data_IF_395160444315
#
_entry.id   IF_395160444315
#
_cell.length_a   1.000
_cell.length_b   1.000
_cell.length_c   1.000
_cell.angle_alpha   90.00
_cell.angle_beta   90.00
_cell.angle_gamma   90.00
#
_symmetry.space_group_name_H-M   'P 1'
#
loop_
_entity.id
_entity.type
_entity.pdbx_description
1 polymer ?
#
# COMPACT_ATOMS: atom_id res chain seq x y z
N UNK A 1 13.30 11.70 -20.88
CA UNK A 1 12.14 10.52 -20.99
C UNK A 1 11.60 10.67 -19.10
N UNK A 2 11.77 10.17 -18.19
CA UNK A 2 10.94 10.02 -17.02
C UNK A 2 10.81 11.66 -16.93
N UNK A 3 11.64 12.92 -16.87
CA UNK A 3 11.57 14.31 -16.62
C UNK A 3 10.42 14.86 -17.47
N UNK A 4 10.05 14.73 -18.66
CA UNK A 4 9.21 15.04 -19.52
C UNK A 4 7.86 14.63 -19.68
N UNK A 5 7.53 13.31 -19.40
CA UNK A 5 6.35 12.90 -19.28
C UNK A 5 5.61 12.85 -17.80
N UNK A 6 6.38 12.73 -16.58
CA UNK A 6 6.17 12.42 -15.05
C UNK A 6 6.74 13.37 -14.14
N UNK A 7 7.33 14.65 -14.85
CA UNK A 7 7.83 15.85 -14.43
C UNK A 7 9.48 15.06 -13.26
N UNK A 8 9.68 16.49 -12.35
CA UNK A 8 11.01 15.88 -11.93
C UNK A 8 10.79 14.78 -10.56
N UNK A 9 11.81 14.00 -11.51
CA UNK A 9 11.98 12.69 -10.25
C UNK A 9 13.03 13.61 -9.36
N UNK A 10 12.90 13.78 -7.69
CA UNK A 10 13.47 14.61 -6.86
C UNK A 10 14.52 13.28 -6.22
N UNK A 11 14.31 11.94 -6.70
CA UNK A 11 15.26 11.32 -6.37
C UNK A 11 15.05 11.18 -4.72
N UNK A 12 14.98 9.72 -4.02
CA UNK A 12 14.92 9.47 -2.77
C UNK A 12 16.14 8.42 -2.18
N UNK A 13 16.80 8.59 -1.20
CA UNK A 13 17.45 7.67 -0.99
C UNK A 13 16.39 7.07 0.45
N UNK A 14 16.80 5.58 0.83
CA UNK A 14 16.00 4.99 1.99
C UNK A 14 16.22 5.38 3.12
N UNK A 15 17.61 6.45 3.04
CA UNK A 15 17.64 6.92 4.21
C UNK A 15 16.58 8.05 4.44
N UNK A 16 16.36 8.80 3.03
CA UNK A 16 15.55 9.84 3.23
C UNK A 16 13.89 9.67 3.55
N UNK A 17 13.38 8.91 3.49
CA UNK A 17 12.00 8.60 3.67
C UNK A 17 11.92 7.08 4.32
N UNK A 18 10.98 6.65 5.28
CA UNK A 18 10.85 5.44 5.91
C UNK A 18 9.46 4.39 5.20
N UNK A 19 8.87 5.30 3.97
CA UNK A 19 8.27 4.29 3.16
C UNK A 19 8.37 2.92 2.29
N UNK A 20 9.69 3.30 2.16
CA UNK A 20 10.51 1.76 1.42
C UNK A 20 10.68 1.07 2.35
N UNK A 21 11.05 1.10 4.02
CA UNK A 21 11.23 0.31 4.58
C UNK A 21 9.70 -0.49 5.24
N UNK A 22 8.52 0.51 5.42
CA UNK A 22 7.18 -0.63 5.43
C UNK A 22 6.95 -1.18 4.28
N UNK A 23 7.46 -1.00 2.92
CA UNK A 23 6.90 -2.13 2.17
C UNK A 23 8.01 -2.78 1.97
N UNK A 24 9.07 -2.63 2.32
CA UNK A 24 9.63 -3.82 2.41
C UNK A 24 9.65 -4.86 3.23
N UNK A 25 8.98 -4.02 4.80
CA UNK A 25 9.27 -5.34 6.10
C UNK A 25 7.67 -6.16 5.63
N UNK A 26 6.46 -5.38 4.51
CA UNK A 26 5.28 -5.96 4.24
C UNK A 26 5.35 -6.82 3.44
N UNK A 27 6.35 -7.32 2.26
CA UNK A 27 6.39 -7.84 1.79
C UNK A 27 8.00 -8.99 2.14
N UNK A 28 8.51 -8.58 2.73
CA UNK A 28 9.53 -10.16 3.09
C UNK A 28 8.47 -11.23 4.01
N UNK A 29 8.74 -12.50 3.73
CA UNK A 29 8.13 -13.37 4.38
C UNK A 29 8.77 -13.30 6.16
N UNK A 30 8.14 -14.10 7.35
CA UNK A 30 8.69 -14.19 8.43
C UNK A 30 10.05 -14.79 8.14
N UNK A 31 11.35 -14.06 8.97
CA UNK A 31 12.30 -14.35 8.77
C UNK A 31 13.08 -15.73 9.47
N UNK A 32 13.50 -16.65 8.51
CA UNK A 32 13.36 -18.46 9.42
C UNK A 32 15.37 -18.25 10.09
N UNK A 33 16.20 -17.60 9.31
CA UNK A 33 17.48 -17.55 9.85
C UNK A 33 17.92 -15.78 10.35
N UNK A 34 19.19 -16.25 11.57
CA UNK A 34 19.80 -14.77 12.06
C UNK A 34 19.44 -13.49 11.29
N UNK A 35 20.24 -13.84 9.77
CA UNK A 35 20.32 -12.69 8.93
C UNK A 35 18.93 -12.00 8.57
N UNK A 36 17.91 -12.79 8.11
CA UNK A 36 16.67 -12.04 7.98
C UNK A 36 16.34 -11.37 9.36
N UNK A 37 16.33 -11.92 10.25
CA UNK A 37 16.04 -11.65 11.82
C UNK A 37 16.64 -10.22 12.01
N UNK A 38 17.74 -9.93 11.64
CA UNK A 38 18.98 -8.53 12.12
C UNK A 38 18.15 -7.86 11.25
N UNK A 39 17.84 -8.10 9.49
CA UNK A 39 16.86 -7.17 8.30
C UNK A 39 15.76 -6.79 8.96
N UNK A 40 15.22 -7.16 9.88
CA UNK A 40 13.94 -6.98 10.14
C UNK A 40 13.67 -6.28 11.38
N UNK A 41 14.83 -6.21 12.13
CA UNK A 41 14.62 -5.49 13.25
C UNK A 41 15.55 -4.18 12.38
N UNK A 42 16.49 -4.08 11.90
CA UNK A 42 16.95 -2.63 11.28
C UNK A 42 15.60 -2.02 10.51
N UNK A 43 14.73 -2.47 9.69
CA UNK A 43 14.17 -2.24 9.01
C UNK A 43 12.96 -1.62 10.12
N UNK A 44 12.18 -2.08 11.17
CA UNK A 44 11.44 -1.94 12.14
C UNK A 44 11.95 -1.08 12.82
N UNK A 45 13.30 -0.71 13.14
CA UNK A 45 13.82 0.40 13.67
C UNK A 45 14.00 1.80 12.75
N UNK A 46 14.18 1.63 11.44
CA UNK A 46 13.83 2.95 10.45
C UNK A 46 12.40 2.91 10.60
N UNK A 47 11.38 2.09 10.47
CA UNK A 47 10.00 2.57 10.47
C UNK A 47 9.55 3.45 11.90
N UNK A 48 9.77 2.82 12.93
CA UNK A 48 10.02 3.08 14.33
C UNK A 48 10.05 4.85 14.79
N UNK A 49 11.68 4.78 13.92
CA UNK A 49 12.16 6.23 14.26
C UNK A 49 11.64 7.27 13.27
N UNK A 50 9.99 7.59 12.51
CA UNK A 50 9.31 8.50 12.31
C UNK A 50 8.38 8.60 13.11
N UNK A 51 8.27 7.31 13.87
CA UNK A 51 6.65 7.55 14.64
C UNK A 51 6.47 8.96 15.11
N UNK A 52 5.41 9.33 15.48
CA UNK A 52 4.77 9.86 16.35
C UNK A 52 3.12 9.72 16.84
N UNK A 53 3.65 9.48 18.67
CA UNK A 53 2.37 8.81 19.22
C UNK A 53 2.23 7.94 18.41
N UNK A 54 0.95 7.05 17.97
CA UNK A 54 0.44 6.05 17.20
C UNK A 54 0.74 6.52 15.80
N UNK A 55 0.81 7.40 15.18
CA UNK A 55 1.02 7.51 13.55
C UNK A 55 2.39 7.51 12.96
N UNK A 56 2.42 7.07 11.91
CA UNK A 56 3.77 7.14 11.04
C UNK A 56 4.01 8.43 10.00
N UNK A 57 5.20 8.81 9.92
CA UNK A 57 5.18 9.47 8.95
C UNK A 57 6.07 9.02 7.18
N UNK A 58 5.56 9.71 6.76
CA UNK A 58 6.75 9.04 5.31
C UNK A 58 8.15 10.04 5.77
N UNK A 59 8.51 10.40 6.02
CA UNK A 59 9.47 11.67 6.46
C UNK A 59 10.24 11.78 7.59
N UNK A 60 11.49 11.18 7.66
CA UNK A 60 12.17 11.09 9.31
C UNK A 60 12.27 12.64 9.74
N UNK A 61 12.14 13.58 8.82
CA UNK A 61 12.92 14.84 9.12
C UNK A 61 11.58 15.46 9.73
N UNK A 62 11.33 16.97 10.79
CA UNK A 62 10.25 17.91 10.62
C UNK A 62 10.47 18.84 9.44
N UNK A 63 9.93 18.33 7.98
CA UNK A 63 9.71 19.10 6.81
C UNK A 63 8.43 19.40 7.11
N UNK A 64 7.51 19.72 7.72
CA UNK A 64 6.10 20.18 7.79
C UNK A 64 5.20 19.21 7.18
N UNK A 65 4.99 17.72 6.78
CA UNK A 65 4.41 16.70 6.82
C UNK A 65 4.10 15.90 7.95
N UNK A 66 2.75 16.04 8.20
CA UNK A 66 2.10 15.20 9.30
C UNK A 66 2.26 13.82 8.83
N UNK A 67 2.35 12.88 9.93
CA UNK A 67 2.21 11.90 10.14
C UNK A 67 0.88 11.52 9.10
N UNK A 68 0.74 10.08 8.33
CA UNK A 68 -0.94 10.07 7.78
C UNK A 68 -1.15 8.57 7.92
N UNK A 69 -2.25 8.66 7.41
CA UNK A 69 -3.21 7.70 7.39
C UNK A 69 -2.81 6.06 6.37
N UNK A 70 -1.51 6.30 5.17
CA UNK A 70 -0.84 5.87 4.64
C UNK A 70 -0.03 4.35 4.90
N UNK A 71 1.07 5.80 5.43
CA UNK A 71 2.44 5.44 6.39
C UNK A 71 1.75 4.71 7.51
N UNK A 72 1.05 5.26 8.45
CA UNK A 72 0.15 4.40 9.41
C UNK A 72 -0.31 2.89 9.19
N UNK A 73 -1.10 2.87 8.30
CA UNK A 73 -1.61 1.46 8.20
C UNK A 73 -0.58 0.68 7.63
N UNK A 74 0.29 0.84 6.23
CA UNK A 74 1.73 0.33 6.37
C UNK A 74 2.38 0.14 7.30
N UNK A 75 3.04 0.64 8.22
CA UNK A 75 3.93 0.24 9.25
C UNK A 75 3.17 -0.67 10.20
N UNK A 76 2.09 -0.24 10.47
CA UNK A 76 1.78 -0.95 11.57
C UNK A 76 1.19 -2.41 11.27
N UNK A 77 0.41 -2.51 10.21
CA UNK A 77 0.21 -4.06 9.32
C UNK A 77 1.71 -4.69 9.39
N UNK A 78 2.69 -4.00 8.36
CA UNK A 78 3.92 -4.83 8.72
C UNK A 78 4.35 -4.88 9.77
N UNK A 79 4.46 -4.15 10.54
CA UNK A 79 5.29 -4.45 12.31
C UNK A 79 4.48 -5.54 12.67
N UNK A 80 3.13 -5.50 13.01
CA UNK A 80 2.53 -6.27 13.08
C UNK A 80 2.74 -8.15 12.54
N UNK A 81 2.98 -7.85 11.11
CA UNK A 81 2.40 -9.42 10.65
C UNK A 81 4.25 -9.77 11.00
N UNK A 82 5.44 -9.00 11.57
CA UNK A 82 6.43 -9.14 11.78
C UNK A 82 7.05 -9.55 12.74
N UNK A 83 6.08 -9.80 13.71
CA UNK A 83 5.67 -10.04 15.63
C UNK A 83 6.68 -8.82 16.06
N UNK A 84 6.55 -7.66 15.10
CA UNK A 84 7.39 -6.65 16.17
C UNK A 84 6.39 -5.54 17.27
N UNK A 85 5.16 -5.89 16.50
CA UNK A 85 3.73 -5.28 17.40
C UNK A 85 2.98 -6.20 17.97
N UNK A 86 2.63 -5.90 19.35
CA UNK A 86 1.58 -6.97 19.89
C UNK A 86 0.65 -7.32 18.97
N UNK A 87 -0.42 -7.67 19.51
CA UNK A 87 -1.93 -8.10 19.35
C UNK A 87 -2.25 -6.69 20.50
N UNK A 88 -2.36 -6.19 21.23
CA UNK A 88 -3.18 -5.24 22.38
C UNK A 88 -2.37 -4.02 21.40
N UNK A 89 -1.26 -3.78 21.20
CA UNK A 89 -0.96 -2.38 21.06
C UNK A 89 -1.07 -2.25 19.64
N UNK A 90 -1.56 -3.09 18.55
CA UNK A 90 -2.36 -3.23 17.47
C UNK A 90 -3.38 -2.63 17.72
N UNK A 91 -4.43 -2.97 18.69
CA UNK A 91 -5.44 -2.78 18.94
C UNK A 91 -5.71 -0.92 18.98
N UNK A 92 -4.75 -0.61 19.81
CA UNK A 92 -4.18 1.16 19.73
C UNK A 92 -4.16 1.89 18.87
N UNK A 93 -3.37 1.24 18.17
CA UNK A 93 -3.36 1.50 16.13
C UNK A 93 -5.13 1.50 15.57
N UNK A 94 -5.21 0.84 15.61
CA UNK A 94 -6.42 0.63 14.99
C UNK A 94 -7.52 1.56 15.06
N UNK A 95 -7.70 1.57 16.52
CA UNK A 95 -8.35 2.66 17.28
C UNK A 95 -8.59 4.09 16.58
N UNK A 96 -7.35 4.30 16.33
CA UNK A 96 -6.72 5.61 15.94
C UNK A 96 -6.58 5.89 14.28
N UNK A 97 -6.47 4.92 13.53
CA UNK A 97 -6.90 4.38 12.67
C UNK A 97 -8.52 4.81 11.81
N UNK A 98 -9.04 4.25 12.82
CA UNK A 98 -10.59 4.46 12.73
C UNK A 98 -11.34 6.02 13.12
N UNK A 99 -10.72 6.52 13.91
CA UNK A 99 -10.98 8.11 14.26
C UNK A 99 -10.58 9.04 12.59
N UNK A 100 -9.34 8.30 11.93
CA UNK A 100 -9.30 9.00 10.59
C UNK A 100 -10.09 9.28 9.58
N UNK A 101 -11.39 8.05 10.11
CA UNK A 101 -12.76 7.94 9.17
C UNK A 101 -13.31 9.38 8.79
N UNK A 102 -13.88 9.53 7.71
CA UNK A 102 -14.81 11.44 7.42
C UNK A 102 -15.70 11.36 8.24
N UNK A 103 -16.46 12.40 9.05
CA UNK A 103 -17.45 12.18 9.83
C UNK A 103 -18.79 12.02 8.70
N UNK A 104 -19.64 11.36 9.51
CA UNK A 104 -20.65 11.37 9.33
C UNK A 104 -21.77 12.21 9.65
N UNK A 105 -22.13 13.18 8.81
CA UNK A 105 -22.87 14.74 9.63
C UNK A 105 -22.98 15.91 8.83
N UNK A 106 -23.09 17.11 9.74
CA UNK A 106 -22.87 18.17 8.56
C UNK A 106 -20.92 18.42 8.41
N UNK A 107 -20.98 17.93 7.89
CA UNK A 107 -19.19 18.20 6.61
C UNK A 107 -19.16 19.94 7.28
N UNK A 108 -17.87 20.02 8.29
CA UNK A 108 -16.94 21.61 8.28
C UNK A 108 -17.30 22.06 7.21
N UNK A 109 -17.37 23.37 6.91
CA UNK A 109 -17.08 24.62 6.02
C UNK A 109 -16.46 23.95 5.08
N UNK A 110 -16.44 23.26 3.86
CA UNK A 110 -15.58 23.43 2.76
C UNK A 110 -14.37 24.06 2.81
N UNK A 111 -12.96 24.12 3.27
CA UNK A 111 -11.72 24.70 3.53
C UNK A 111 -11.02 24.29 1.82
N UNK A 112 -10.36 26.00 1.61
CA UNK A 112 -9.45 26.05 0.61
C UNK A 112 -8.39 24.40 0.83
N UNK A 113 -8.35 23.54 -0.21
CA UNK A 113 -7.39 22.29 0.05
C UNK A 113 -8.37 21.23 0.10
N UNK A 114 -9.51 21.05 0.80
CA UNK A 114 -10.44 19.66 0.63
C UNK A 114 -10.77 19.51 -0.66
N UNK A 115 -11.06 17.93 -0.60
CA UNK A 115 -11.88 17.78 -1.60
C UNK A 115 -13.17 17.78 -2.04
N UNK A 116 -13.85 17.95 -2.65
CA UNK A 116 -15.68 18.73 -2.64
C UNK A 116 -16.52 17.01 -2.41
N UNK A 117 -15.74 16.01 -3.16
CA UNK A 117 -17.00 15.11 -2.98
C UNK A 117 -15.86 14.34 -1.68
N UNK A 118 -16.01 14.76 -0.22
CA UNK A 118 -15.49 13.58 0.85
C UNK A 118 -16.74 12.50 1.58
N UNK A 119 -16.50 11.30 0.90
CA UNK A 119 -17.43 10.05 1.47
C UNK A 119 -17.41 9.85 2.96
N UNK A 120 -18.42 9.68 3.90
CA UNK A 120 -18.37 9.59 5.37
C UNK A 120 -17.87 7.67 4.99
N UNK A 121 -16.98 7.87 6.49
CA UNK A 121 -16.64 6.66 7.16
C UNK A 121 -15.55 5.85 6.46
N UNK A 122 -14.93 6.77 4.80
CA UNK A 122 -13.94 6.59 4.77
C UNK A 122 -12.64 7.37 5.20
N UNK A 123 -11.34 6.63 5.30
CA UNK A 123 -10.06 7.30 5.52
C UNK A 123 -9.57 8.85 4.68
N UNK A 124 -9.67 9.77 5.99
CA UNK A 124 -8.86 10.81 5.14
C UNK A 124 -7.49 10.26 5.32
N UNK A 125 -6.57 10.79 4.28
CA UNK A 125 -5.23 10.56 3.97
C UNK A 125 -4.98 11.49 5.35
N UNK A 126 -4.85 12.59 5.00
CA UNK A 126 -4.53 13.83 6.75
C UNK A 126 -5.46 13.41 7.48
N UNK A 127 -5.11 13.34 9.17
CA UNK A 127 -6.47 13.34 9.75
C UNK A 127 -7.01 15.15 10.36
N UNK A 128 -6.31 16.05 9.53
CA UNK A 128 -6.00 17.27 9.98
C UNK A 128 -6.84 17.89 10.72
N UNK A 129 -6.64 17.41 12.21
CA UNK A 129 -7.00 17.44 13.74
C UNK A 129 -5.78 18.12 14.58
N UNK A 130 -5.13 18.94 14.06
CA UNK A 130 -3.83 19.59 14.39
C UNK A 130 -3.17 19.28 15.06
N UNK A 131 -3.05 18.07 15.49
CA UNK A 131 -2.34 16.83 16.74
C UNK A 131 -1.18 16.99 16.61
N UNK A 132 -1.01 17.33 15.57
CA UNK A 132 0.83 17.21 14.83
C UNK A 132 1.45 18.88 15.74
N UNK A 133 2.44 19.04 16.40
CA UNK A 133 2.55 20.30 15.88
C UNK A 133 3.95 20.83 14.93
N UNK A 134 3.76 21.78 13.78
CA UNK A 134 4.53 22.41 13.75
C UNK A 134 4.43 21.64 12.08
N UNK A 135 3.48 20.76 11.77
CA UNK A 135 2.88 20.19 10.30
C UNK A 135 1.68 21.15 9.73
N UNK A 136 1.70 21.31 8.97
CA UNK A 136 0.50 22.16 8.01
C UNK A 136 -0.27 21.30 7.78
N UNK A 137 -1.76 21.89 7.60
CA UNK A 137 -2.99 21.29 7.16
C UNK A 137 -2.41 21.23 5.68
N UNK A 138 -3.34 19.98 5.02
CA UNK A 138 -3.11 19.21 3.89
C UNK A 138 -4.36 19.18 2.79
N UNK A 139 -5.66 19.72 3.95
CA UNK A 139 -6.88 19.11 3.52
C UNK A 139 -7.47 17.78 3.10
N UNK A 140 -8.77 18.04 3.66
CA UNK A 140 -9.41 16.10 4.23
C UNK A 140 -9.75 15.64 2.26
N UNK A 141 -8.95 14.59 2.19
CA UNK A 141 -8.57 14.20 1.24
C UNK A 141 -8.95 12.47 1.21
N UNK A 142 -9.56 12.18 0.14
CA UNK A 142 -9.29 10.31 0.45
C UNK A 142 -8.08 10.05 -0.71
N UNK A 143 -7.55 8.87 -0.39
CA UNK A 143 -6.58 8.23 -2.01
C UNK A 143 -7.26 6.74 -1.21
N UNK A 144 -7.55 5.95 -2.89
CA UNK A 144 -7.70 4.73 -2.60
C UNK A 144 -6.34 3.86 -2.31
N UNK A 145 -5.92 3.91 -2.49
CA UNK A 145 -4.27 3.49 -2.13
C UNK A 145 -4.22 3.20 -0.43
N UNK A 146 -4.30 4.97 0.04
CA UNK A 146 -4.40 5.10 1.51
C UNK A 146 -5.16 4.23 2.27
N UNK A 147 -6.86 4.33 2.14
CA UNK A 147 -7.92 3.29 1.76
C UNK A 147 -7.50 2.16 2.28
N UNK A 148 -7.23 1.25 0.86
CA UNK A 148 -6.62 0.09 0.91
C UNK A 148 -5.63 -0.22 2.12
N UNK A 149 -4.74 0.36 2.41
CA UNK A 149 -3.54 0.45 3.26
C UNK A 149 -4.06 0.12 4.94
N UNK A 150 -5.07 1.15 4.48
CA UNK A 150 -5.69 1.62 6.20
C UNK A 150 -6.53 0.02 6.77
N UNK A 151 -7.57 0.03 5.59
CA UNK A 151 -8.22 -1.18 5.74
C UNK A 151 -7.98 -2.50 5.62
N UNK A 152 -6.22 -2.67 4.96
CA UNK A 152 -5.77 -4.03 5.74
C UNK A 152 -5.42 -4.07 7.00
N UNK A 153 -4.88 -3.17 7.31
CA UNK A 153 -4.71 -3.29 8.95
C UNK A 153 -5.96 -2.89 10.13
N UNK A 154 -6.81 -2.22 9.59
CA UNK A 154 -7.93 -2.58 10.72
C UNK A 154 -8.20 -4.02 10.65
N UNK A 155 -8.50 -4.73 9.54
CA UNK A 155 -8.89 -5.80 9.12
C UNK A 155 -7.73 -6.86 9.64
N UNK A 156 -6.47 -6.69 10.44
CA UNK A 156 -5.58 -7.54 11.41
C UNK A 156 -6.40 -7.82 12.53
N UNK A 157 -7.07 -6.47 13.07
CA UNK A 157 -7.78 -6.74 14.64
C UNK A 157 -8.82 -7.30 14.75
N UNK A 158 -9.17 -8.05 15.03
CA UNK A 158 -10.34 -9.00 15.06
C UNK A 158 -11.06 -8.50 15.94
N UNK A 159 -10.22 -8.43 17.62
CA UNK A 159 -11.14 -7.76 18.62
C UNK A 159 -11.34 -6.53 18.51
N UNK A 160 -11.55 -5.59 17.30
CA UNK A 160 -12.38 -4.76 17.05
C UNK A 160 -13.09 -4.38 16.04
N UNK A 161 -13.42 -5.77 15.48
CA UNK A 161 -14.04 -6.28 14.48
C UNK A 161 -15.97 -5.50 14.45
N UNK A 162 -16.45 -5.13 15.46
CA UNK A 162 -17.52 -4.63 15.49
C UNK A 162 -17.35 -3.43 15.34
N UNK A 163 -16.59 -2.31 16.03
CA UNK A 163 -16.52 -1.31 16.06
C UNK A 163 -16.17 -0.73 14.59
N UNK A 164 -15.27 -1.59 13.85
CA UNK A 164 -14.94 -1.27 12.54
C UNK A 164 -15.38 -1.95 11.23
N UNK A 165 -16.73 -2.34 11.48
CA UNK A 165 -17.86 -3.01 10.80
C UNK A 165 -18.55 -1.58 9.73
N UNK A 166 -18.34 -0.32 10.56
CA UNK A 166 -18.69 0.97 9.89
C UNK A 166 -17.88 1.20 8.43
N UNK A 167 -16.56 1.09 9.54
CA UNK A 167 -15.25 1.50 8.35
C UNK A 167 -15.11 0.80 7.35
N UNK A 168 -15.16 -0.76 7.18
CA UNK A 168 -15.18 -1.46 6.32
C UNK A 168 -16.21 -1.34 5.73
N UNK A 169 -17.41 -1.49 5.84
CA UNK A 169 -18.47 -1.20 5.09
C UNK A 169 -17.88 0.13 3.73
N UNK A 170 -17.84 0.95 4.42
CA UNK A 170 -17.77 2.28 3.89
C UNK A 170 -16.16 2.23 2.55
N UNK A 171 -15.51 1.78 3.43
CA UNK A 171 -14.47 1.65 2.82
C UNK A 171 -14.49 0.29 1.18
N UNK A 172 -15.13 -0.38 1.93
CA UNK A 172 -15.15 -1.63 0.26
C UNK A 172 -15.67 -1.18 -0.26
N UNK A 173 -16.88 -0.21 -0.29
CA UNK A 173 -18.27 0.30 -1.30
C UNK A 173 -17.11 1.70 -1.99
N UNK A 174 -16.54 2.62 -1.52
CA UNK A 174 -15.46 3.35 -1.74
C UNK A 174 -14.49 2.62 -2.73
N UNK A 175 -13.84 1.74 -2.65
CA UNK A 175 -12.36 0.82 -3.07
C UNK A 175 -13.72 0.11 -4.20
N UNK A 176 -14.81 -0.14 -4.14
CA UNK A 176 -15.35 -0.96 -5.05
C UNK A 176 -16.06 0.20 -6.07
N UNK A 177 -16.06 1.33 -5.91
CA UNK A 177 -16.67 2.43 -6.98
C UNK A 177 -15.80 3.01 -7.45
N UNK A 178 -14.56 3.16 -6.77
CA UNK A 178 -12.81 4.12 -7.21
C UNK A 178 -12.87 2.62 -8.77
N UNK A 179 -13.27 1.61 -8.57
CA UNK A 179 -12.64 0.67 -9.44
C UNK A 179 -13.44 0.15 -10.92
N UNK A 180 -14.68 0.00 -10.19
CA UNK A 180 -15.94 0.20 -11.15
C UNK A 180 -16.28 1.48 -12.08
N UNK A 181 -15.79 2.62 -11.81
CA UNK A 181 -15.78 3.67 -12.20
C UNK A 181 -14.47 3.80 -13.60
N UNK A 182 -13.69 2.73 -13.38
CA UNK A 182 -12.57 3.08 -13.86
C UNK A 182 -11.00 4.21 -13.50
N UNK A 183 -11.95 5.03 -12.55
CA UNK A 183 -11.11 6.40 -12.45
C UNK A 183 -9.59 5.94 -11.60
N UNK A 184 -9.70 4.83 -11.04
CA UNK A 184 -8.05 4.39 -10.85
C UNK A 184 -7.15 4.47 -12.31
N UNK A 185 -7.90 4.20 -13.54
CA UNK A 185 -6.91 3.91 -14.38
C UNK A 185 -5.74 5.35 -14.97
N UNK A 186 -6.34 6.27 -14.06
CA UNK A 186 -5.43 7.71 -14.24
C UNK A 186 -4.64 8.13 -12.89
N UNK A 187 -4.47 6.70 -12.10
CA UNK A 187 -4.05 6.33 -10.81
C UNK A 187 -4.68 6.97 -9.33
N UNK A 188 -4.10 7.11 -8.53
CA UNK A 188 -4.72 7.85 -6.89
C UNK A 188 -4.19 8.99 -6.84
N UNK A 189 -4.35 9.33 -5.88
CA UNK A 189 -4.10 10.80 -5.40
C UNK A 189 -2.41 10.67 -5.21
N UNK A 190 -2.35 10.23 -4.58
CA UNK A 190 -0.74 9.64 -4.14
C UNK A 190 -0.08 9.24 -5.56
N UNK A 191 -0.62 7.68 -5.98
CA UNK A 191 0.07 6.39 -6.69
C UNK A 191 -0.49 7.31 -7.81
N UNK A 192 0.64 7.41 -9.27
CA UNK A 192 0.37 7.49 -10.45
C UNK A 192 0.15 6.36 -10.96
N UNK A 193 0.46 5.40 -10.91
CA UNK A 193 0.66 3.48 -11.53
C UNK A 193 -1.30 3.29 -10.84
N UNK A 194 -1.81 2.93 -12.31
CA UNK A 194 -3.09 1.60 -11.61
C UNK A 194 -2.91 0.51 -11.21
N UNK A 195 -1.32 0.25 -11.55
CA UNK A 195 -1.14 -0.98 -11.06
C UNK A 195 -0.94 -1.01 -9.55
N UNK A 196 -0.42 0.38 -9.15
CA UNK A 196 -0.33 0.46 -7.49
C UNK A 196 -1.46 0.55 -6.65
N UNK A 197 -2.93 0.63 -7.40
CA UNK A 197 -4.25 0.13 -6.52
C UNK A 197 -4.50 -0.98 -7.19
N UNK A 198 -4.49 -1.71 -8.32
CA UNK A 198 -5.21 -3.01 -8.17
C UNK A 198 -3.97 -4.14 -7.02
N UNK A 199 -2.98 -3.80 -7.22
CA UNK A 199 -2.24 -4.46 -6.02
C UNK A 199 -2.38 -4.35 -4.98
N UNK A 200 -2.65 -3.11 -4.35
CA UNK A 200 -3.02 -3.00 -2.86
C UNK A 200 -4.12 -3.60 -2.63
N UNK A 201 -5.57 -3.56 -3.48
CA UNK A 201 -6.48 -4.25 -3.42
C UNK A 201 -6.47 -5.62 -3.43
N UNK A 202 -5.20 -6.34 -4.16
CA UNK A 202 -5.13 -7.33 -4.67
C UNK A 202 -4.44 -8.28 -3.12
N UNK A 203 -3.90 -7.53 -2.66
CA UNK A 203 -3.77 -7.96 -1.46
C UNK A 203 -4.65 -8.43 -0.19
N UNK A 204 -5.20 -7.21 -0.37
CA UNK A 204 -6.71 -7.17 0.66
C UNK A 204 -7.39 -8.01 0.56
N UNK A 205 -7.79 -9.18 -0.77
CA UNK A 205 -8.88 -10.07 -1.43
C UNK A 205 -7.85 -10.74 -0.66
N UNK A 206 -6.24 -11.27 -1.47
CA UNK A 206 -5.78 -12.50 -0.97
C UNK A 206 -5.91 -13.13 0.44
N UNK A 207 -5.80 -11.64 1.09
CA UNK A 207 -6.09 -12.04 2.74
C UNK A 207 -7.14 -12.37 3.79
N UNK A 208 -7.83 -11.46 3.02
CA UNK A 208 -9.16 -11.20 4.16
C UNK A 208 -10.61 -11.39 3.15
N UNK A 209 -11.28 -12.87 3.18
CA UNK A 209 -12.58 -12.84 2.29
C UNK A 209 -13.66 -11.72 2.70
N UNK A 210 -13.40 -11.20 3.69
CA UNK A 210 -14.49 -10.03 4.03
C UNK A 210 -14.38 -9.06 2.70
N UNK A 211 -13.15 -9.14 2.45
CA UNK A 211 -12.71 -7.87 1.35
C UNK A 211 -12.83 -8.34 -0.12
N UNK A 212 -12.48 -9.33 -0.54
CA UNK A 212 -12.30 -10.64 -1.45
C UNK A 212 -13.98 -10.43 -1.89
N UNK A 213 -15.44 -11.21 -0.86
CA UNK A 213 -16.73 -10.84 -1.37
C UNK A 213 -16.58 -9.70 -1.68
N UNK A 214 -16.39 -8.39 -1.80
CA UNK A 214 -16.71 -7.42 -2.49
C UNK A 214 -16.20 -6.76 -4.02
N UNK A 215 -14.92 -7.44 -3.58
CA UNK A 215 -13.54 -7.09 -4.31
C UNK A 215 -13.51 -7.17 -5.31
N UNK A 216 -12.92 -8.86 -4.94
CA UNK A 216 -12.59 -9.79 -6.29
C UNK A 216 -13.00 -9.75 -7.39
N UNK A 217 -14.16 -9.87 -8.03
CA UNK A 217 -14.93 -9.78 -9.11
C UNK A 217 -14.69 -9.32 -10.21
N UNK A 218 -14.81 -7.35 -9.48
CA UNK A 218 -14.24 -6.38 -10.23
C UNK A 218 -12.77 -6.41 -10.47
N UNK A 219 -12.11 -6.85 -9.33
CA UNK A 219 -10.32 -6.60 -9.38
C UNK A 219 -10.10 -7.58 -10.61
N UNK A 220 -10.80 -8.55 -10.96
CA UNK A 220 -10.43 -9.83 -11.54
C UNK A 220 -10.81 -9.30 -12.98
N UNK A 221 -11.76 -8.39 -13.26
CA UNK A 221 -11.96 -7.91 -14.61
C UNK A 221 -11.32 -7.17 -15.02
N UNK A 222 -11.20 -6.09 -14.29
CA UNK A 222 -10.15 -5.03 -14.59
C UNK A 222 -8.47 -5.41 -14.48
N UNK A 223 -7.86 -6.49 -14.34
CA UNK A 223 -7.10 -6.80 -14.93
C UNK A 223 -6.88 -7.92 -15.75
N UNK A 224 -8.18 -8.77 -16.08
CA UNK A 224 -8.08 -9.15 -17.57
C UNK A 224 -8.05 -8.24 -18.59
N UNK A 225 -9.06 -6.82 -18.05
CA UNK A 225 -9.37 -5.80 -19.24
C UNK A 225 -7.37 -5.51 -19.60
N UNK A 226 -6.79 -5.07 -18.61
CA UNK A 226 -5.54 -4.94 -18.53
C UNK A 226 -4.71 -5.43 -19.45
N UNK A 227 -4.34 -6.83 -19.13
CA UNK A 227 -4.00 -7.97 -19.79
C UNK A 227 -4.13 -7.74 -21.50
N UNK A 228 -5.61 -7.81 -21.74
CA UNK A 228 -6.09 -7.69 -23.47
C UNK A 228 -5.40 -6.52 -23.99
N UNK A 229 -5.39 -5.46 -23.37
CA UNK A 229 -4.68 -4.17 -23.61
C UNK A 229 -3.31 -4.32 -24.32
N UNK A 230 -2.40 -5.14 -22.87
CA UNK A 230 -1.40 -5.10 -23.44
C UNK A 230 -0.80 -5.55 -25.26
N UNK A 231 -0.91 -6.56 -24.95
CA UNK A 231 -1.41 -7.69 -25.89
C UNK A 231 -1.34 -7.52 -27.32
N UNK A 232 -2.16 -6.26 -27.57
CA UNK A 232 -3.05 -5.66 -28.48
C UNK A 232 -2.23 -4.60 -29.48
N UNK A 233 -2.02 -3.32 -28.27
CA UNK A 233 -1.27 -2.30 -29.02
C UNK A 233 -0.50 -1.30 -27.92
N UNK A 234 0.84 -1.94 -27.89
CA UNK A 234 1.75 -0.72 -27.29
C UNK A 234 2.81 -0.61 -28.30
N UNK A 235 2.49 0.32 -28.74
CA UNK A 235 3.71 0.97 -30.05
C UNK A 235 5.03 1.25 -29.05
N UNK A 236 6.43 0.74 -29.34
CA UNK A 236 7.70 0.87 -28.53
C UNK A 236 7.87 2.34 -28.54
N UNK A 237 7.42 2.69 -27.08
CA UNK A 237 7.15 3.84 -26.94
C UNK A 237 6.01 4.83 -25.35
N UNK A 238 5.25 3.85 -25.15
CA UNK A 238 5.75 3.56 -22.96
C UNK A 238 5.79 2.58 -22.80
N UNK A 239 6.91 2.01 -22.51
CA UNK A 239 6.79 0.84 -21.62
C UNK A 239 6.32 0.79 -20.56
N UNK A 240 5.65 -0.29 -20.00
CA UNK A 240 5.56 -0.55 -18.68
C UNK A 240 6.78 -0.55 -17.84
N UNK A 241 6.94 0.71 -17.13
CA UNK A 241 7.99 0.33 -16.22
C UNK A 241 8.08 -0.44 -15.27
N UNK A 242 9.71 -1.15 -15.20
CA UNK A 242 10.19 -2.40 -14.32
C UNK A 242 8.85 -2.37 -13.10
N UNK A 243 8.64 -1.16 -12.49
CA UNK A 243 7.79 -1.11 -11.25
C UNK A 243 6.36 -1.73 -11.30
N UNK A 244 5.76 -1.43 -12.90
CA UNK A 244 4.46 -1.31 -13.25
C UNK A 244 4.26 -3.53 -13.40
N UNK A 245 5.44 -3.62 -14.09
CA UNK A 245 5.71 -4.88 -14.35
C UNK A 245 5.49 -6.09 -12.84
N UNK A 246 6.35 -5.50 -12.43
CA UNK A 246 6.35 -6.21 -10.60
C UNK A 246 4.90 -5.99 -9.67
N UNK A 247 4.36 -5.07 -9.78
CA UNK A 247 3.32 -5.19 -9.67
C UNK A 247 1.71 -5.56 -10.35
N UNK A 248 2.09 -5.71 -11.61
CA UNK A 248 1.64 -6.56 -12.30
C UNK A 248 1.39 -8.17 -12.09
N UNK A 249 2.91 -8.07 -11.78
CA UNK A 249 3.12 -10.10 -11.40
C UNK A 249 2.59 -10.57 -10.53
N UNK A 250 2.74 -9.57 -8.89
CA UNK A 250 2.08 -9.66 -7.79
C UNK A 250 0.82 -9.79 -7.56
N UNK A 251 0.03 -8.38 -8.35
CA UNK A 251 -1.26 -8.76 -8.55
C UNK A 251 -1.99 -10.22 -8.96
N UNK A 252 -1.06 -10.82 -9.85
CA UNK A 252 -1.07 -11.70 -10.38
C UNK A 252 -0.98 -13.05 -9.51
N UNK A 253 -0.38 -12.75 -8.62
CA UNK A 253 0.35 -13.98 -7.73
C UNK A 253 -0.68 -13.98 -6.69
N UNK A 254 -1.21 -12.95 -6.13
CA UNK A 254 -2.43 -12.70 -5.27
C UNK A 254 -3.92 -13.36 -5.47
N UNK A 255 -3.99 -12.91 -7.18
CA UNK A 255 -5.32 -13.29 -7.64
C UNK A 255 -5.44 -14.74 -8.19
N UNK A 256 -4.60 -15.60 -7.99
CA UNK A 256 -3.75 -16.90 -8.63
C UNK A 256 -3.65 -17.46 -9.85
N UNK A 257 -3.31 -16.17 -10.68
CA UNK A 257 -3.29 -16.12 -12.15
C UNK A 257 -2.34 -16.70 -12.53
N UNK A 258 -1.82 -17.40 -13.18
CA UNK A 258 -0.92 -17.76 -14.19
C UNK A 258 -0.32 -17.58 -15.76
N UNK A 259 -1.45 -16.93 -16.45
CA UNK A 259 -1.47 -16.34 -17.56
C UNK A 259 -0.67 -15.34 -17.10
N UNK A 260 0.71 -15.05 -18.39
CA UNK A 260 1.84 -14.10 -18.64
C UNK A 260 2.76 -14.09 -17.94
N UNK A 261 2.66 -14.98 -16.19
CA UNK A 261 3.44 -14.78 -15.52
C UNK A 261 5.23 -14.85 -16.04
N UNK A 262 5.50 -16.18 -16.72
CA UNK A 262 6.83 -16.22 -17.31
C UNK A 262 6.90 -15.16 -17.60
N UNK A 263 6.22 -14.29 -18.77
CA UNK A 263 6.61 -13.71 -19.26
C UNK A 263 6.92 -12.07 -18.79
N UNK A 264 6.20 -11.87 -17.72
CA UNK A 264 6.66 -10.77 -16.86
C UNK A 264 8.07 -11.12 -16.09
N UNK A 265 7.60 -12.04 -15.26
CA UNK A 265 9.20 -12.55 -14.55
C UNK A 265 10.49 -12.68 -15.31
N UNK A 266 10.15 -13.43 -16.41
CA UNK A 266 11.94 -13.06 -17.40
C UNK A 266 11.98 -10.94 -18.05
N UNK A 267 10.31 -10.51 -18.52
CA UNK A 267 11.41 -9.62 -18.41
C UNK A 267 11.34 -8.68 -17.12
N UNK A 268 11.46 -8.89 -15.94
CA UNK A 268 12.01 -8.50 -14.29
C UNK A 268 13.58 -8.74 -14.70
N UNK A 269 13.76 -9.82 -15.11
CA UNK A 269 15.21 -10.56 -14.44
C UNK A 269 15.66 -10.19 -15.92
N UNK A 270 15.67 -9.95 -17.31
CA UNK A 270 16.32 -9.22 -17.87
C UNK A 270 16.68 -7.40 -17.66
N UNK A 271 15.63 -7.22 -17.07
CA UNK A 271 15.87 -5.56 -16.86
C UNK A 271 16.36 -5.29 -15.31
N UNK A 272 17.07 -6.37 -14.70
CA UNK A 272 17.77 -6.21 -13.60
C UNK A 272 19.19 -5.53 -13.91
N UNK A 273 19.51 -4.47 -13.44
CA UNK A 273 21.15 -4.18 -13.02
C UNK A 273 22.02 -4.94 -12.68
N UNK A 274 23.54 -4.74 -12.94
CA UNK A 274 24.64 -5.27 -12.85
C UNK A 274 25.02 -5.43 -11.05
N UNK A 275 24.13 -4.16 -10.62
CA UNK A 275 24.23 -4.61 -8.90
C UNK A 275 23.20 -4.92 -7.81
N UNK A 276 22.07 -5.72 -8.79
CA UNK A 276 21.43 -6.11 -8.65
C UNK A 276 20.14 -5.56 -8.55
N UNK A 277 19.67 -4.33 -8.64
CA UNK A 277 18.86 -3.16 -8.71
C UNK A 277 17.86 -2.96 -9.61
N UNK A 278 16.70 -2.38 -9.18
CA UNK A 278 16.46 -2.04 -10.56
C UNK A 278 15.87 -0.20 -10.71
N UNK A 279 15.96 0.55 -11.95
CA UNK A 279 16.11 1.84 -12.51
C UNK A 279 14.85 2.16 -11.07
N UNK A 280 14.91 3.17 -10.46
CA UNK A 280 14.17 3.95 -9.88
C UNK A 280 12.66 4.35 -10.71
N UNK A 281 11.46 3.91 -10.31
CA UNK A 281 10.20 4.48 -10.81
C UNK A 281 9.52 5.24 -10.19
N UNK A 282 8.83 6.09 -10.52
CA UNK A 282 7.82 6.74 -10.10
C UNK A 282 6.76 5.79 -8.87
N UNK A 283 6.65 5.74 -7.95
CA UNK A 283 5.73 5.25 -7.06
C UNK A 283 4.50 6.00 -6.45
N UNK A 284 5.08 7.76 -6.31
CA UNK A 284 4.86 8.33 -5.67
C UNK A 284 4.04 9.50 -6.47
N UNK A 285 3.37 10.28 -6.26
CA UNK A 285 3.07 12.03 -6.79
C UNK A 285 2.80 12.95 -5.45
N UNK A 286 3.20 13.87 -6.28
CA UNK A 286 3.02 14.90 -4.95
C UNK A 286 1.53 15.67 -5.37
N UNK A 287 0.32 15.52 -4.88
CA UNK A 287 -0.81 14.96 -5.16
C UNK A 287 -1.49 16.23 -5.96
N UNK A 288 -0.84 17.79 -5.61
CA UNK A 288 -1.32 18.98 -6.45
C UNK A 288 -0.09 19.36 -7.38
N UNK A 289 0.88 18.75 -7.67
CA UNK A 289 1.91 19.15 -8.19
C UNK A 289 2.53 18.28 -9.15
N UNK A 290 2.98 18.14 -10.45
CA UNK A 290 3.63 17.22 -11.07
C UNK A 290 4.68 16.80 -10.76
N UNK A 291 5.11 16.44 -9.06
CA UNK A 291 6.45 16.14 -8.71
C UNK A 291 6.26 14.63 -8.57
N UNK A 292 6.91 13.87 -9.10
CA UNK A 292 6.70 12.25 -8.18
C UNK A 292 8.44 12.01 -8.07
N UNK A 293 8.17 10.75 -7.45
CA UNK A 293 8.90 10.10 -6.53
C UNK A 293 8.85 8.46 -6.51
N UNK A 294 9.93 8.41 -6.13
CA UNK A 294 10.24 6.76 -6.34
C UNK A 294 12.21 6.72 -6.09
N UNK A 295 11.93 5.46 -5.36
CA UNK A 295 13.47 4.90 -5.04
C UNK A 295 13.99 3.55 -6.10
N UNK A 296 15.23 3.42 -6.32
CA UNK A 296 16.20 1.92 -7.14
C UNK A 296 15.28 0.86 -6.19
N UNK A 297 15.44 1.19 -4.64
CA UNK A 297 15.30 0.33 -3.50
C UNK A 297 14.27 0.21 -3.32
N UNK A 298 12.67 0.76 -3.46
CA UNK A 298 11.35 0.12 -3.80
C UNK A 298 11.03 -0.30 -5.05
N UNK A 299 11.73 0.15 -6.01
CA UNK A 299 11.29 -0.88 -7.11
C UNK A 299 11.88 -1.71 -6.87
N UNK A 300 13.33 -2.08 -6.67
CA UNK A 300 14.15 -3.64 -6.60
C UNK A 300 13.46 -4.31 -5.59
N UNK A 301 12.79 -3.82 -4.54
CA UNK A 301 11.81 -4.77 -3.53
C UNK A 301 10.28 -5.11 -4.35
N UNK A 302 10.06 -4.82 -4.96
CA UNK A 302 8.76 -5.36 -5.43
C UNK A 302 9.27 -6.14 -6.41
N UNK A 303 10.27 -5.71 -7.54
CA UNK A 303 10.88 -6.89 -8.34
C UNK A 303 11.21 -7.97 -8.05
N UNK A 304 12.24 -8.10 -6.65
CA UNK A 304 12.73 -8.88 -6.24
C UNK A 304 11.72 -10.34 -5.39
N UNK A 305 10.29 -9.38 -4.55
CA UNK A 305 8.99 -10.38 -4.71
C UNK A 305 8.44 -10.87 -5.41
N UNK A 306 7.98 -10.21 -7.01
CA UNK A 306 7.60 -10.38 -7.77
C UNK A 306 8.16 -11.73 -9.04
N UNK A 307 9.72 -11.58 -8.58
CA UNK A 307 10.38 -12.98 -8.89
C UNK A 307 10.32 -13.98 -7.92
N UNK A 308 10.18 -14.15 -6.82
CA UNK A 308 9.87 -15.13 -6.28
C UNK A 308 9.02 -15.89 -6.38
N UNK A 309 9.16 -17.41 -6.62
CA UNK A 309 7.97 -18.34 -7.33
C UNK A 309 7.40 -19.24 -6.04
N UNK A 310 5.85 -18.80 -5.58
CA UNK A 310 5.19 -19.67 -4.99
C UNK A 310 5.78 -20.90 -4.74
N UNK A 311 6.31 -21.35 -5.38
CA UNK A 311 7.26 -23.09 -4.96
C UNK A 311 8.23 -23.01 -4.75
N UNK A 312 8.94 -21.69 -4.50
CA UNK A 312 10.08 -21.37 -3.77
C UNK A 312 9.77 -20.96 -2.20
N UNK A 313 8.75 -21.20 -2.04
CA UNK A 313 7.83 -20.57 -0.51
C UNK A 313 7.53 -21.61 -0.21
N UNK A 314 7.93 -22.18 0.91
CA UNK A 314 7.54 -23.63 1.52
C UNK A 314 5.81 -23.69 1.39
N UNK A 315 5.10 -24.82 1.58
CA UNK A 315 3.62 -24.59 1.84
C UNK A 315 2.93 -24.35 3.32
N UNK A 316 4.09 -24.36 3.89
CA UNK A 316 3.26 -24.62 5.60
C UNK A 316 3.04 -23.62 5.97
N UNK A 317 3.09 -22.18 5.52
CA UNK A 317 2.75 -21.25 6.26
C UNK A 317 1.37 -20.19 5.80
N UNK A 318 0.02 -21.23 5.67
CA UNK A 318 -0.77 -20.58 5.63
C UNK A 318 -1.21 -20.22 7.25
N UNK A 319 -1.35 -19.12 7.80
CA UNK A 319 -1.22 -18.98 9.61
C UNK A 319 -2.58 -19.25 9.78
N UNK A 320 -3.18 -20.10 10.08
CA UNK A 320 -4.00 -20.50 10.90
C UNK A 320 -3.77 -20.27 12.14
N UNK A 321 -3.92 -19.36 13.12
CA UNK A 321 -3.57 -18.69 14.55
C UNK A 321 -3.91 -20.31 15.24
N UNK A 322 -3.59 -20.68 16.20
CA UNK A 322 -3.76 -22.10 16.94
C UNK A 322 -4.89 -21.92 17.55
N UNK A 323 -5.78 -22.59 17.95
CA UNK A 323 -7.59 -21.82 18.61
C UNK A 323 -6.48 -22.79 19.83
N UNK A 324 -7.19 -21.77 20.85
CA UNK A 324 -6.85 -22.65 22.14
C UNK A 324 -7.70 -23.00 22.40
N UNK A 325 -8.06 -24.71 22.05
CA UNK A 325 -8.83 -25.57 22.62
C UNK A 325 -8.71 -25.30 24.44
N UNK A 326 -9.89 -24.38 24.83
CA UNK A 326 -10.13 -25.03 26.57
C UNK A 326 -10.52 -26.27 26.93
N UNK A 327 -10.14 -26.66 27.41
CA UNK A 327 -11.05 -28.29 27.83
C UNK A 327 -10.62 -28.35 29.63
N UNK A 328 -11.24 -28.77 30.51
CA UNK A 328 -12.18 -29.34 30.12
C UNK A 328 -13.05 -28.74 31.37
#
# INVERSE_FOLDING_TARGET
MLRDRFGIDSGFDLAGEAFSAMVTLMLQPLPQDCAGKGLVAQLGSQIEAVRWRRRYRFFPHRNGFPADTDCTGMAVGALHRQGLLSAADLDGYVRDLLRAAAPTGITPAHRPGDDAALVPGVPLVYWEDDAEPGTGRRGRKHDAVACANALYTVQLCESRAAEAAEFTDASHRYLADHLLSGRYLAGTRYYPSPDAFRYALSRLCARFPTSARVLSDPLHRAFSEREATTSASTPPGDPDNVLDVALRTLTADNLSRSAGQAERRLLLAQTQRRDGSWPACPYYRMGRFPVYFGSPYLTTVFALKALQTRENSSPDHQGRLPVHEVAP
#
